data_IF_625833632064
#
_entry.id   IF_625833632064
#
_cell.length_a   1.000
_cell.length_b   1.000
_cell.length_c   1.000
_cell.angle_alpha   90.00
_cell.angle_beta   90.00
_cell.angle_gamma   90.00
#
_symmetry.space_group_name_H-M   'P 1'
#
loop_
_entity.id
_entity.type
_entity.pdbx_description
1 polymer ?
#
# COMPACT_ATOMS: atom_id res chain seq x y z
N UNK A 1 46.34 0.11 22.87
CA UNK A 1 46.39 0.59 21.73
C UNK A 1 46.13 0.35 20.43
N UNK A 2 44.73 -0.01 20.08
CA UNK A 2 43.79 -0.31 18.92
C UNK A 2 43.71 0.63 17.88
N UNK A 3 44.54 0.64 17.39
CA UNK A 3 44.89 1.68 15.62
C UNK A 3 43.14 1.40 15.13
N UNK A 4 42.34 2.40 15.12
CA UNK A 4 41.12 2.97 14.44
C UNK A 4 41.58 3.25 13.32
N UNK A 5 41.42 2.52 12.45
CA UNK A 5 41.35 2.62 10.92
C UNK A 5 40.52 3.07 9.85
N UNK A 6 40.01 4.32 9.78
CA UNK A 6 38.39 3.88 8.78
C UNK A 6 38.28 3.12 7.76
N UNK A 7 37.80 2.39 8.06
CA UNK A 7 36.66 1.09 6.66
C UNK A 7 36.83 1.72 6.00
N UNK A 8 36.76 1.75 4.54
CA UNK A 8 36.67 2.20 3.04
C UNK A 8 35.16 2.22 2.61
N UNK A 9 34.80 3.47 1.85
CA UNK A 9 33.31 3.00 1.37
C UNK A 9 33.24 1.81 0.58
N UNK A 10 34.05 1.35 -0.42
CA UNK A 10 34.27 -0.58 -0.74
C UNK A 10 33.71 -1.48 0.28
N UNK A 11 34.65 -1.66 0.89
CA UNK A 11 34.67 -2.61 2.13
C UNK A 11 33.26 -2.51 2.58
N UNK A 12 32.72 -1.28 3.07
CA UNK A 12 31.14 -1.36 3.65
C UNK A 12 29.94 -2.26 2.81
N UNK A 13 30.45 -1.43 1.23
CA UNK A 13 29.65 -2.19 0.29
C UNK A 13 29.43 -3.75 -0.02
N UNK A 14 30.73 -4.30 0.64
CA UNK A 14 30.88 -5.68 0.01
C UNK A 14 30.35 -6.53 0.87
N UNK A 15 30.13 -5.27 2.34
CA UNK A 15 29.63 -6.28 3.37
C UNK A 15 28.22 -5.97 3.55
N UNK A 16 27.83 -5.09 3.26
CA UNK A 16 26.17 -5.07 2.47
C UNK A 16 26.11 -6.03 1.63
N UNK A 17 26.26 -6.43 0.77
CA UNK A 17 26.27 -6.70 -0.77
C UNK A 17 26.10 -8.86 0.21
N UNK A 18 27.15 -9.02 1.29
CA UNK A 18 27.35 -10.21 1.48
C UNK A 18 25.95 -10.62 2.32
N UNK A 19 25.72 -9.84 2.94
CA UNK A 19 25.00 -9.53 4.64
C UNK A 19 23.46 -9.85 3.24
N UNK A 20 22.84 -8.95 2.25
CA UNK A 20 21.94 -9.29 1.64
C UNK A 20 21.97 -10.55 0.72
N UNK A 21 23.16 -11.07 0.30
CA UNK A 21 23.07 -12.64 -0.33
C UNK A 21 22.94 -13.34 0.80
N UNK A 22 22.98 -13.64 1.89
CA UNK A 22 22.75 -14.42 2.94
C UNK A 22 21.61 -14.84 3.41
N UNK A 23 21.12 -13.60 3.96
CA UNK A 23 19.41 -13.45 3.94
C UNK A 23 18.67 -13.31 2.91
N UNK A 24 18.47 -13.40 1.38
CA UNK A 24 17.86 -13.71 0.57
C UNK A 24 17.70 -15.18 0.11
N UNK A 25 18.87 -15.66 0.30
CA UNK A 25 18.88 -17.30 0.33
C UNK A 25 18.48 -17.90 1.80
N UNK A 26 18.44 -17.69 2.65
CA UNK A 26 17.64 -18.43 3.86
C UNK A 26 16.09 -17.63 4.02
N UNK A 27 15.54 -16.73 3.25
CA UNK A 27 14.49 -16.48 3.21
C UNK A 27 13.52 -17.46 2.08
N UNK A 28 14.64 -17.21 0.61
CA UNK A 28 13.89 -17.93 -0.22
C UNK A 28 13.78 -19.70 0.23
N UNK A 29 14.46 -20.72 0.68
CA UNK A 29 13.68 -21.19 0.69
C UNK A 29 13.05 -21.63 2.21
N UNK A 30 12.20 -20.71 2.38
CA UNK A 30 11.24 -20.86 3.41
C UNK A 30 9.92 -20.80 3.00
N UNK A 31 9.71 -19.98 1.53
CA UNK A 31 8.87 -19.66 1.05
C UNK A 31 8.37 -20.33 -0.21
N UNK A 32 9.50 -21.19 -0.71
CA UNK A 32 8.86 -22.33 -2.07
C UNK A 32 7.82 -22.93 -0.80
N UNK A 33 6.80 -22.98 -1.52
CA UNK A 33 5.43 -24.47 -1.10
C UNK A 33 4.01 -23.62 -0.45
N UNK A 34 4.07 -22.18 0.46
CA UNK A 34 3.03 -21.53 0.77
C UNK A 34 2.67 -20.25 0.12
N UNK A 35 1.04 -20.66 0.03
CA UNK A 35 0.74 -19.94 -0.79
C UNK A 35 -0.19 -18.86 -0.14
N UNK A 36 0.53 -17.29 -0.27
CA UNK A 36 0.73 -16.03 0.62
C UNK A 36 -1.00 -15.99 0.86
N UNK A 37 -1.08 -15.39 2.34
CA UNK A 37 -2.40 -14.89 2.56
C UNK A 37 -2.94 -13.46 2.67
N UNK A 38 -3.38 -12.64 1.67
CA UNK A 38 -3.75 -11.69 1.14
C UNK A 38 -5.06 -10.99 2.10
N UNK A 39 -4.20 -9.68 2.15
CA UNK A 39 -5.24 -9.01 3.43
C UNK A 39 -5.64 -7.26 2.23
N UNK A 40 -7.05 -7.17 2.04
CA UNK A 40 -6.85 -5.67 1.92
C UNK A 40 -7.58 -5.09 2.95
N UNK A 41 -7.03 -3.67 2.37
CA UNK A 41 -7.17 -2.64 3.40
C UNK A 41 -8.03 -1.43 2.91
N UNK A 42 -9.12 -1.23 2.59
CA UNK A 42 -9.45 -0.02 1.88
C UNK A 42 -10.27 0.82 3.10
N UNK A 43 -10.81 2.40 2.23
CA UNK A 43 -11.45 3.48 3.08
C UNK A 43 -11.24 4.38 2.48
N UNK A 44 -12.00 5.95 2.85
CA UNK A 44 -11.82 7.05 2.55
C UNK A 44 -10.43 7.49 2.41
N UNK A 45 -9.98 8.13 1.54
CA UNK A 45 -9.03 8.97 1.80
C UNK A 45 -9.10 9.65 3.38
N UNK A 46 -8.06 9.44 3.85
CA UNK A 46 -7.92 10.33 5.37
C UNK A 46 -8.58 9.21 6.00
N UNK A 47 -8.74 8.46 5.90
CA UNK A 47 -9.52 7.42 7.09
C UNK A 47 -8.52 6.52 7.76
N UNK A 48 -7.22 6.70 7.80
CA UNK A 48 -5.94 6.01 8.13
C UNK A 48 -6.04 4.57 8.13
N UNK A 49 -6.53 3.96 6.92
CA UNK A 49 -5.89 2.84 6.29
C UNK A 49 -4.32 2.49 5.97
N UNK A 50 -3.56 3.21 5.47
CA UNK A 50 -2.56 3.49 5.50
C UNK A 50 -1.36 3.22 6.66
N UNK A 51 -2.01 4.01 7.86
CA UNK A 51 -1.32 4.09 9.33
C UNK A 51 -1.68 2.54 9.53
N UNK A 52 -2.95 1.88 9.50
CA UNK A 52 -3.25 0.76 10.03
C UNK A 52 -2.55 0.08 9.22
N UNK A 53 -2.17 0.13 8.05
CA UNK A 53 -1.59 -1.20 7.02
C UNK A 53 0.12 -1.49 7.49
N UNK A 54 0.73 0.15 7.69
CA UNK A 54 1.91 0.40 8.13
C UNK A 54 2.17 -0.12 9.49
N UNK A 55 1.14 0.00 10.18
CA UNK A 55 1.55 -0.36 11.84
C UNK A 55 1.62 -2.17 11.54
N UNK A 56 0.69 -2.80 11.05
CA UNK A 56 0.81 -4.05 10.67
C UNK A 56 2.22 -4.67 10.36
N UNK A 57 2.52 -3.97 9.31
CA UNK A 57 3.55 -4.33 8.78
C UNK A 57 5.39 -3.71 9.65
N UNK A 58 5.24 -2.71 10.38
CA UNK A 58 6.04 -2.87 11.54
C UNK A 58 5.96 -4.08 12.49
N UNK A 59 4.88 -4.29 12.49
CA UNK A 59 4.69 -5.43 13.83
C UNK A 59 5.31 -6.70 13.26
N UNK A 60 5.27 -7.38 11.83
CA UNK A 60 5.46 -8.27 11.57
C UNK A 60 6.75 -7.85 10.04
N UNK A 61 8.06 -7.49 10.16
CA UNK A 61 8.62 -6.90 8.98
C UNK A 61 8.93 -7.59 8.13
N UNK A 62 9.36 -9.08 8.47
CA UNK A 62 9.63 -9.95 7.91
C UNK A 62 8.63 -10.85 7.36
N UNK A 63 7.26 -10.88 8.14
CA UNK A 63 6.48 -11.70 7.25
C UNK A 63 5.42 -11.02 6.34
N UNK A 64 5.29 -9.75 6.47
CA UNK A 64 4.23 -9.22 5.65
C UNK A 64 5.25 -7.98 4.58
N UNK A 65 4.32 -8.54 3.15
CA UNK A 65 4.87 -7.17 2.00
C UNK A 65 3.64 -6.73 2.51
N UNK A 66 3.94 -5.24 1.61
CA UNK A 66 2.99 -4.23 1.60
C UNK A 66 3.03 -3.38 0.60
N UNK A 67 2.03 -3.10 -0.34
CA UNK A 67 1.54 -3.15 -1.51
C UNK A 67 0.62 -1.74 -1.68
N UNK A 68 0.94 -0.50 -1.73
CA UNK A 68 0.05 0.63 -2.31
C UNK A 68 -0.85 0.99 -3.34
N UNK A 69 -2.35 0.73 -3.49
CA UNK A 69 -2.67 0.78 -4.71
C UNK A 69 -2.06 1.83 -5.42
N UNK A 70 -2.16 3.28 -4.86
CA UNK A 70 -1.69 4.47 -5.42
C UNK A 70 -0.65 4.38 -6.18
N UNK A 71 0.33 3.37 -5.99
CA UNK A 71 1.90 3.17 -7.26
C UNK A 71 0.88 2.62 -8.78
N UNK A 72 -0.52 1.99 -8.89
CA UNK A 72 -0.84 1.67 -9.65
C UNK A 72 -1.84 2.75 -11.01
N UNK A 73 -1.68 3.92 -10.13
CA UNK A 73 -2.35 5.00 -11.07
C UNK A 73 -1.64 5.17 -12.65
N UNK A 74 -3.05 5.38 -13.32
CA UNK A 74 -1.63 5.28 -14.82
C UNK A 74 -0.90 5.82 -15.28
N UNK A 75 0.10 5.59 -16.33
CA UNK A 75 1.42 6.29 -16.89
C UNK A 75 0.71 7.35 -17.72
N UNK A 76 0.65 8.72 -17.88
CA UNK A 76 0.67 10.00 -18.69
C UNK A 76 1.51 10.77 -19.18
N UNK A 77 2.57 10.04 -19.59
CA UNK A 77 3.75 10.88 -20.44
C UNK A 77 3.25 11.87 -21.84
N UNK A 78 2.26 11.21 -22.43
CA UNK A 78 2.03 12.50 -23.44
C UNK A 78 1.15 13.45 -22.72
N UNK A 79 0.77 13.72 -21.90
CA UNK A 79 -0.17 14.97 -20.95
C UNK A 79 1.10 15.50 -20.33
N UNK A 80 0.71 16.99 -20.35
CA UNK A 80 1.59 17.89 -19.50
C UNK A 80 1.18 17.85 -18.42
N UNK A 81 2.12 18.14 -17.41
CA UNK A 81 1.84 18.40 -15.33
C UNK A 81 1.12 18.92 -15.20
N UNK A 82 0.56 19.98 -15.80
CA UNK A 82 -1.22 21.40 -15.61
C UNK A 82 -1.84 20.48 -15.63
N UNK A 83 -2.33 19.94 -16.90
CA UNK A 83 -3.21 19.18 -17.07
C UNK A 83 -3.30 17.82 -16.28
N UNK A 84 -2.26 17.18 -15.96
CA UNK A 84 -2.13 15.57 -15.15
C UNK A 84 -2.66 16.28 -13.21
N UNK A 85 -2.34 17.47 -13.52
CA UNK A 85 -3.22 18.18 -12.22
C UNK A 85 -4.41 17.82 -12.21
N UNK A 86 -4.87 17.54 -13.24
CA UNK A 86 -6.34 17.94 -13.06
C UNK A 86 -7.43 16.40 -13.47
N UNK A 87 -6.34 15.92 -13.53
CA UNK A 87 -7.23 14.51 -14.12
C UNK A 87 -8.02 13.59 -12.53
N UNK A 88 -8.76 13.15 -12.63
CA UNK A 88 -9.71 12.54 -11.67
C UNK A 88 -8.55 11.14 -10.97
N UNK A 89 -8.18 11.53 -9.81
CA UNK A 89 -7.44 10.16 -9.31
C UNK A 89 -8.04 8.95 -8.33
N UNK A 90 -9.33 9.54 -8.28
CA UNK A 90 -10.22 8.90 -7.47
C UNK A 90 -11.28 8.11 -7.69
N UNK A 91 -11.24 8.33 -9.55
CA UNK A 91 -12.20 7.52 -10.24
C UNK A 91 -11.57 5.92 -10.88
N UNK A 92 -11.77 4.43 -11.29
CA UNK A 92 -11.25 3.52 -11.07
C UNK A 92 -10.35 3.72 -12.19
N UNK A 93 -10.99 4.16 -13.33
CA UNK A 93 -10.51 4.51 -14.21
C UNK A 93 -8.59 4.87 -14.38
N UNK A 94 -8.82 5.52 -13.58
CA UNK A 94 -6.92 6.08 -13.08
C UNK A 94 -6.32 5.40 -12.77
N UNK A 95 -6.83 3.82 -12.35
CA UNK A 95 -5.70 2.64 -11.80
C UNK A 95 -5.54 1.38 -12.92
N UNK A 96 -4.31 0.92 -12.76
CA UNK A 96 -4.46 0.05 -13.66
C UNK A 96 -4.27 -1.58 -13.02
N UNK A 97 -5.67 -2.15 -12.35
CA UNK A 97 -6.29 -2.92 -11.52
C UNK A 97 -5.61 -4.61 -12.23
N UNK A 98 -5.24 -4.62 -13.46
CA UNK A 98 -4.97 -5.48 -14.28
C UNK A 98 -3.52 -5.73 -14.24
N UNK A 99 -2.73 -4.95 -14.05
CA UNK A 99 -1.01 -5.14 -13.54
C UNK A 99 -0.85 -5.44 -11.85
N UNK A 100 -1.90 -4.74 -11.47
CA UNK A 100 -1.96 -5.10 -9.89
C UNK A 100 -2.51 -6.65 -9.61
N UNK A 101 -3.74 -7.11 -10.51
CA UNK A 101 -4.28 -8.36 -10.11
C UNK A 101 -3.14 -9.33 -10.84
N UNK A 102 -2.34 -9.46 -11.49
CA UNK A 102 -1.25 -10.27 -12.50
C UNK A 102 -0.14 -10.09 -11.59
N UNK A 103 0.27 -8.67 -10.88
CA UNK A 103 1.41 -9.05 -9.60
C UNK A 103 0.90 -10.26 -8.47
N UNK A 104 -0.29 -10.04 -7.76
CA UNK A 104 -0.35 -10.57 -7.13
C UNK A 104 -0.50 -11.95 -7.77
N UNK A 105 -1.28 -12.63 -8.37
CA UNK A 105 -1.00 -13.94 -9.04
C UNK A 105 0.16 -14.51 -8.76
N UNK A 106 1.41 -13.49 -9.32
CA UNK A 106 3.10 -13.81 -9.60
C UNK A 106 3.61 -14.28 -7.95
N UNK A 107 2.82 -13.41 -7.40
CA UNK A 107 3.37 -13.00 -5.79
C UNK A 107 3.06 -14.93 -5.08
N UNK A 108 1.87 -14.69 -5.49
CA UNK A 108 0.57 -16.17 -4.75
C UNK A 108 1.54 -17.44 -5.15
N UNK A 109 2.07 -17.50 -6.47
CA UNK A 109 3.34 -18.28 -7.21
C UNK A 109 4.47 -18.60 -6.65
N UNK A 110 4.83 -17.48 -5.34
CA UNK A 110 6.28 -17.60 -4.96
C UNK A 110 7.11 -16.37 -5.81
N UNK A 111 6.70 -15.62 -6.55
CA UNK A 111 7.65 -15.06 -7.73
C UNK A 111 7.58 -13.52 -7.35
N UNK A 112 8.73 -13.11 -7.26
CA UNK A 112 8.64 -11.47 -6.69
C UNK A 112 8.13 -10.73 -7.91
N UNK A 113 7.74 -9.51 -7.50
CA UNK A 113 7.35 -8.47 -8.78
C UNK A 113 8.12 -7.02 -8.83
N UNK A 114 7.78 -5.96 -9.61
CA UNK A 114 8.22 -5.15 -9.46
C UNK A 114 7.30 -3.83 -9.68
N UNK A 115 6.68 -3.98 -8.33
CA UNK A 115 5.45 -2.50 -8.32
C UNK A 115 5.85 -1.18 -8.79
N UNK A 116 5.63 -0.87 -9.36
CA UNK A 116 5.80 0.96 -10.16
C UNK A 116 5.77 1.27 -8.81
N UNK A 117 6.50 2.93 -8.91
CA UNK A 117 6.67 3.97 -7.77
C UNK A 117 5.67 4.99 -8.24
N UNK A 118 4.31 5.16 -7.64
CA UNK A 118 3.88 6.87 -8.48
C UNK A 118 4.32 8.20 -7.81
N UNK A 119 4.96 8.88 -8.38
CA UNK A 119 5.12 10.49 -8.11
C UNK A 119 4.20 11.19 -7.83
N UNK A 120 3.59 11.33 -6.49
CA UNK A 120 2.76 12.50 -6.48
C UNK A 120 2.82 13.92 -6.56
N UNK A 121 4.43 14.61 -7.26
CA UNK A 121 4.65 16.04 -7.41
C UNK A 121 4.60 16.06 -8.94
N UNK A 122 4.79 15.22 -9.22
CA UNK A 122 4.52 14.76 -11.13
C UNK A 122 3.39 14.35 -11.62
N UNK A 123 2.85 13.87 -10.76
CA UNK A 123 1.04 13.36 -11.23
C UNK A 123 1.23 12.46 -12.00
N UNK A 124 2.51 11.30 -11.96
CA UNK A 124 2.59 10.17 -12.85
C UNK A 124 3.53 8.71 -11.88
N UNK A 125 3.54 7.78 -12.46
CA UNK A 125 4.35 6.93 -12.46
C UNK A 125 6.16 7.59 -12.87
N UNK A 126 6.79 7.36 -11.92
CA UNK A 126 8.23 7.38 -12.24
C UNK A 126 8.46 6.38 -12.94
N UNK A 127 10.34 5.98 -13.35
CA UNK A 127 10.98 4.84 -14.22
C UNK A 127 11.56 3.69 -12.90
N UNK A 128 11.41 4.63 -11.64
CA UNK A 128 11.71 3.49 -10.64
C UNK A 128 10.22 2.59 -10.01
N UNK A 129 10.94 1.44 -10.23
CA UNK A 129 10.41 0.19 -8.90
C UNK A 129 10.94 -0.24 -8.15
N UNK A 130 10.11 -1.20 -7.26
CA UNK A 130 10.30 -1.49 -5.62
C UNK A 130 9.92 -3.06 -6.17
N UNK A 131 11.06 -3.66 -5.51
CA UNK A 131 10.73 -5.03 -5.40
C UNK A 131 9.32 -5.54 -4.18
N UNK A 132 8.86 -6.37 -4.80
CA UNK A 132 8.02 -6.82 -3.90
C UNK A 132 7.91 -8.25 -3.66
N UNK A 133 8.57 -9.03 -2.30
CA UNK A 133 9.05 -10.13 -2.40
C UNK A 133 7.91 -11.20 -2.11
N UNK A 134 7.53 -12.23 -2.21
CA UNK A 134 6.46 -13.00 -1.65
C UNK A 134 6.60 -13.42 -0.44
N UNK A 135 6.15 -12.94 0.24
CA UNK A 135 5.79 -13.16 1.97
C UNK A 135 4.64 -13.80 2.68
N UNK A 136 4.86 -14.50 3.76
CA UNK A 136 3.26 -15.10 4.15
C UNK A 136 2.29 -14.92 4.31
N UNK A 137 2.43 -12.96 4.33
CA UNK A 137 1.28 -12.14 4.54
C UNK A 137 1.66 -11.16 3.22
N UNK A 138 0.49 -10.30 2.28
CA UNK A 138 0.57 -9.23 1.68
C UNK A 138 -0.83 -8.39 2.33
N UNK A 139 -0.48 -7.36 2.29
CA UNK A 139 -1.53 -6.21 2.74
C UNK A 139 -1.20 -5.91 0.87
N UNK A 140 -2.26 -5.03 1.26
CA UNK A 140 -2.56 -4.43 0.15
C UNK A 140 -3.37 -2.81 0.83
N UNK A 141 -2.92 -1.70 0.49
CA UNK A 141 -4.05 -0.43 0.89
C UNK A 141 -4.25 0.09 -0.10
N UNK A 142 -5.63 0.89 -0.17
CA UNK A 142 -6.03 1.68 -1.35
C UNK A 142 -7.74 2.12 -1.11
N UNK A 143 -8.06 3.19 -1.41
CA UNK A 143 -9.55 3.77 -1.48
C UNK A 143 -10.33 2.91 -2.78
N UNK A 144 -10.11 2.41 -3.50
CA UNK A 144 -10.72 1.33 -4.80
C UNK A 144 -10.37 0.15 -5.06
N UNK A 145 -9.72 -0.80 -4.21
CA UNK A 145 -9.54 -1.57 -3.97
C UNK A 145 -10.62 -2.58 -4.10
N UNK A 146 -11.23 -2.91 -3.35
CA UNK A 146 -12.68 -3.39 -3.11
C UNK A 146 -13.44 -2.65 -4.18
N UNK A 147 -13.58 -1.94 -5.65
CA UNK A 147 -14.22 -1.75 -6.50
C UNK A 147 -14.18 -2.73 -7.80
N UNK A 148 -13.00 -3.02 -8.03
CA UNK A 148 -12.81 -4.01 -8.58
C UNK A 148 -13.03 -5.54 -8.56
N UNK A 149 -14.08 -6.31 -9.17
CA UNK A 149 -13.90 -7.59 -9.08
C UNK A 149 -12.83 -8.45 -8.85
N UNK A 150 -12.13 -8.64 -10.01
CA UNK A 150 -10.46 -9.50 -9.77
C UNK A 150 -9.99 -9.06 -9.15
N UNK A 151 -9.73 -7.84 -8.54
CA UNK A 151 -8.94 -7.64 -7.32
C UNK A 151 -9.50 -7.88 -6.18
N UNK A 152 -10.76 -7.92 -5.61
CA UNK A 152 -11.54 -8.43 -4.41
C UNK A 152 -11.44 -10.04 -4.44
N UNK A 153 -11.57 -10.54 -5.84
CA UNK A 153 -11.30 -11.81 -5.37
C UNK A 153 -9.56 -12.83 -5.35
N UNK A 154 -8.71 -11.39 -5.33
CA UNK A 154 -7.54 -12.22 -4.83
C UNK A 154 -7.22 -12.08 -3.27
N UNK A 155 -7.81 -11.33 -2.79
CA UNK A 155 -8.40 -11.15 -1.49
C UNK A 155 -9.00 -12.08 0.01
N UNK A 156 -7.83 -12.75 0.45
CA UNK A 156 -8.75 -13.66 1.57
C UNK A 156 -9.40 -13.10 2.59
N UNK A 157 -8.86 -12.29 3.50
CA UNK A 157 -9.27 -10.94 4.35
C UNK A 157 -9.83 -9.46 3.97
N UNK A 158 -10.48 -8.84 3.87
CA UNK A 158 -11.41 -7.54 3.71
C UNK A 158 -11.64 -6.46 4.76
N UNK A 159 -10.85 -5.73 4.78
CA UNK A 159 -10.95 -4.50 5.97
C UNK A 159 -10.88 -3.18 5.50
N UNK A 160 -12.54 -2.68 5.91
CA UNK A 160 -12.73 -1.20 5.71
C UNK A 160 -12.87 -0.39 6.79
N UNK A 161 -11.43 0.36 6.61
CA UNK A 161 -11.46 1.35 7.41
C UNK A 161 -12.50 2.64 7.48
N UNK A 162 -13.24 2.73 7.81
CA UNK A 162 -14.40 3.83 8.90
C UNK A 162 -14.01 5.12 9.17
N UNK A 163 -14.36 6.41 9.16
CA UNK A 163 -13.91 7.77 9.56
C UNK A 163 -14.85 8.34 8.74
N UNK A 164 -15.23 9.33 9.95
CA UNK A 164 -16.20 10.35 9.40
C UNK A 164 -15.79 11.88 8.69
N UNK A 165 -16.81 11.61 7.96
CA UNK A 165 -16.01 12.55 6.53
C UNK A 165 -15.22 13.91 6.70
N UNK A 166 -15.84 14.59 7.92
CA UNK A 166 -15.24 15.89 8.74
C UNK A 166 -13.45 15.26 8.95
N UNK A 167 -13.88 14.44 9.81
CA UNK A 167 -12.07 13.84 10.29
C UNK A 167 -11.62 13.59 8.66
N UNK A 168 -11.73 12.63 8.39
CA UNK A 168 -11.21 12.62 6.81
C UNK A 168 -10.40 13.82 6.19
N UNK A 169 -11.58 14.85 5.92
CA UNK A 169 -10.91 15.87 5.28
C UNK A 169 -9.79 16.72 6.17
N UNK A 170 -9.96 16.58 6.99
CA UNK A 170 -9.17 17.74 8.18
C UNK A 170 -7.64 16.74 7.90
N UNK A 171 -8.17 15.57 8.14
CA UNK A 171 -6.45 14.83 7.69
C UNK A 171 -6.04 14.86 6.56
N UNK A 172 -6.68 14.37 5.67
CA UNK A 172 -6.15 14.83 4.10
C UNK A 172 -5.95 16.39 3.85
N UNK A 173 -6.41 17.13 4.19
CA UNK A 173 -5.66 18.69 4.38
C UNK A 173 -4.28 18.98 4.46
N UNK A 174 -4.31 18.29 5.99
CA UNK A 174 -2.91 18.37 6.92
C UNK A 174 -1.63 17.82 6.33
N UNK A 175 -2.47 16.61 5.70
CA UNK A 175 -1.40 15.51 5.28
C UNK A 175 -0.75 16.45 3.35
N UNK A 176 -1.53 16.90 2.82
CA UNK A 176 -1.90 17.90 1.54
C UNK A 176 -1.00 18.99 1.49
N UNK A 177 -1.18 19.63 2.70
CA UNK A 177 -0.68 21.11 2.32
C UNK A 177 0.98 20.74 3.14
N UNK A 178 1.26 19.91 4.04
CA UNK A 178 2.63 19.49 4.86
C UNK A 178 3.31 18.43 4.10
N UNK A 179 3.05 17.47 3.16
CA UNK A 179 3.51 16.52 2.48
C UNK A 179 3.61 16.55 0.92
N UNK A 180 2.81 17.18 0.27
CA UNK A 180 2.65 17.41 -1.10
C UNK A 180 2.13 19.20 -1.46
N UNK A 181 2.51 19.85 -0.79
CA UNK A 181 3.02 21.42 -0.78
C UNK A 181 1.46 22.06 -1.74
N UNK A 182 0.40 21.76 -1.11
CA UNK A 182 -0.45 21.87 -1.69
C UNK A 182 -1.12 23.40 -1.17
N UNK A 183 -1.56 24.21 -1.05
CA UNK A 183 -2.31 25.13 -0.84
C UNK A 183 -3.88 24.71 -0.11
N UNK A 184 -4.34 25.21 0.99
CA UNK A 184 -5.73 24.74 1.25
C UNK A 184 -7.10 25.09 -0.15
N UNK A 185 -7.16 26.06 -0.17
CA UNK A 185 -8.25 26.36 -1.14
C UNK A 185 -7.97 24.81 -2.52
N UNK A 186 -7.15 24.82 -2.73
CA UNK A 186 -6.87 23.61 -3.89
C UNK A 186 -7.26 22.35 -3.33
N UNK A 187 -7.11 22.01 -2.01
CA UNK A 187 -7.30 21.01 -1.30
C UNK A 187 -8.98 21.11 -1.31
N UNK A 188 -9.52 21.92 -0.97
CA UNK A 188 -11.22 22.41 -0.64
C UNK A 188 -11.54 21.77 -1.61
N UNK A 189 -11.37 22.85 -2.93
CA UNK A 189 -11.73 23.12 -4.33
C UNK A 189 -12.02 21.32 -4.84
N UNK A 190 -10.82 20.60 -4.86
CA UNK A 190 -10.56 19.27 -5.21
C UNK A 190 -11.40 18.17 -4.37
N UNK A 191 -11.52 18.68 -2.72
CA UNK A 191 -12.28 17.79 -2.29
C UNK A 191 -13.46 17.99 -2.93
N UNK A 192 -14.34 19.09 -2.81
CA UNK A 192 -16.15 19.37 -3.41
C UNK A 192 -15.99 18.94 -4.52
N UNK A 193 -15.19 18.86 -5.47
CA UNK A 193 -15.83 18.71 -7.03
C UNK A 193 -14.87 17.10 -7.33
N UNK A 194 -14.64 16.50 -6.93
CA UNK A 194 -13.63 15.06 -7.15
C UNK A 194 -13.84 14.25 -6.24
N UNK A 195 -12.83 14.70 -4.97
CA UNK A 195 -12.79 13.11 -3.75
C UNK A 195 -14.14 12.86 -3.27
N UNK A 196 -15.21 14.09 -2.77
CA UNK A 196 -16.32 13.30 -2.34
C UNK A 196 -17.18 12.44 -2.79
N UNK A 197 -17.26 13.09 -4.67
CA UNK A 197 -18.48 12.46 -5.27
C UNK A 197 -18.00 10.76 -5.61
N UNK A 198 -16.63 10.89 -6.27
CA UNK A 198 -16.27 9.81 -6.21
C UNK A 198 -15.94 8.75 -5.21
N UNK A 199 -16.11 9.59 -3.49
CA UNK A 199 -15.88 8.33 -2.43
C UNK A 199 -17.38 7.71 -2.27
N UNK A 200 -18.15 8.54 -2.39
CA UNK A 200 -19.83 8.76 -2.44
C UNK A 200 -20.38 7.33 -3.46
N UNK A 201 -19.52 7.89 -4.77
CA UNK A 201 -20.15 6.32 -6.10
C UNK A 201 -19.43 5.12 -5.78
N UNK A 202 -18.01 5.48 -5.88
CA UNK A 202 -17.14 4.23 -5.54
C UNK A 202 -16.62 3.97 -4.35
N UNK A 203 -16.36 4.52 -4.07
CA UNK A 203 -15.48 4.09 -2.40
C UNK A 203 -16.61 3.20 -0.86
N UNK A 204 -17.57 4.12 -0.55
CA UNK A 204 -18.31 3.94 0.18
C UNK A 204 -19.38 2.63 0.13
N UNK A 205 -19.72 2.84 -1.22
CA UNK A 205 -20.58 1.28 -1.70
C UNK A 205 -20.10 0.39 -1.38
N UNK A 206 -18.37 -0.10 -1.51
CA UNK A 206 -18.19 -0.94 -1.62
C UNK A 206 -17.54 -1.60 0.30
N UNK A 207 -17.80 -0.69 1.02
CA UNK A 207 -18.45 -1.48 2.24
C UNK A 207 -18.97 -2.75 2.45
N UNK A 208 -19.93 -2.70 1.56
CA UNK A 208 -20.41 -4.29 1.81
C UNK A 208 -19.90 -5.38 1.51
N UNK A 209 -18.57 -5.31 0.65
CA UNK A 209 -17.69 -6.66 0.55
C UNK A 209 -17.13 -6.47 1.43
N UNK A 210 -16.53 -5.77 2.45
CA UNK A 210 -15.78 -6.21 3.77
C UNK A 210 -16.08 -7.13 4.78
N UNK A 211 -15.28 -7.59 5.22
CA UNK A 211 -15.43 -8.98 5.85
C UNK A 211 -15.50 -8.27 7.57
N UNK A 212 -14.32 -7.46 7.76
CA UNK A 212 -14.38 -6.46 8.91
C UNK A 212 -14.56 -5.04 8.55
N UNK A 213 -15.20 -3.98 9.54
CA UNK A 213 -14.95 -2.80 9.85
C UNK A 213 -14.82 -2.35 10.61
N UNK A 214 -13.32 -1.30 10.54
CA UNK A 214 -13.17 -0.50 11.39
C UNK A 214 -13.27 0.89 11.39
N UNK A 215 -13.35 0.98 13.08
CA UNK A 215 -13.59 2.35 13.54
C UNK A 215 -12.38 3.24 13.49
N UNK A 216 -12.18 3.77 12.66
CA UNK A 216 -10.44 4.75 12.43
C UNK A 216 -9.48 3.26 12.31
N UNK A 217 -8.51 4.24 11.70
CA UNK A 217 -7.43 3.46 11.35
C UNK A 217 -6.31 3.52 12.62
N UNK A 218 -7.03 4.02 13.84
CA UNK A 218 -5.69 4.14 14.78
C UNK A 218 -6.04 3.37 15.89
N UNK A 219 -7.62 2.48 15.35
CA UNK A 219 -8.18 1.36 16.94
C UNK A 219 -7.19 0.72 17.19
N UNK A 220 -6.88 0.71 18.60
CA UNK A 220 -5.63 0.27 18.79
C UNK A 220 -6.44 -1.56 19.23
N UNK A 221 -7.51 -1.54 19.91
CA UNK A 221 -8.36 -2.91 20.14
C UNK A 221 -8.46 -3.54 18.77
N UNK A 222 -8.88 -3.05 17.71
CA UNK A 222 -9.00 -3.66 16.05
C UNK A 222 -7.45 -4.00 15.50
N UNK A 223 -6.68 -3.07 15.96
CA UNK A 223 -5.22 -3.33 15.72
C UNK A 223 -4.47 -4.80 16.22
N UNK A 224 -4.90 -4.68 17.62
CA UNK A 224 -4.39 -6.32 18.63
C UNK A 224 -5.06 -7.45 17.94
N UNK A 225 -7.01 -7.12 17.51
CA UNK A 225 -7.28 -8.40 16.72
C UNK A 225 -6.94 -9.15 15.74
N UNK A 226 -6.49 -8.11 14.79
CA UNK A 226 -5.84 -8.27 13.37
C UNK A 226 -4.46 -8.79 13.11
N UNK A 227 -3.83 -8.13 14.56
CA UNK A 227 -2.48 -8.69 14.76
C UNK A 227 -2.74 -9.83 15.45
N UNK A 228 -3.63 -10.55 15.89
CA UNK A 228 -3.42 -11.91 16.60
C UNK A 228 -4.19 -12.72 15.55
N UNK A 229 -4.86 -12.33 14.65
CA UNK A 229 -5.18 -12.95 13.56
C UNK A 229 -3.88 -13.20 12.68
N UNK A 230 -3.29 -12.71 12.51
CA UNK A 230 -1.90 -12.44 11.32
C UNK A 230 -1.23 -13.49 12.29
N UNK A 231 -0.83 -13.29 13.65
CA UNK A 231 -0.12 -14.43 14.10
C UNK A 231 -0.42 -15.61 14.34
N UNK A 232 -1.97 -16.06 14.40
CA UNK A 232 -2.41 -17.34 14.25
C UNK A 232 -2.18 -18.25 12.64
N UNK A 233 -2.42 -17.05 11.68
CA UNK A 233 -1.49 -17.62 10.25
C UNK A 233 -0.43 -17.34 10.21
N UNK A 234 0.75 -17.14 10.52
CA UNK A 234 1.73 -17.41 10.55
C UNK A 234 2.35 -18.76 11.41
N UNK A 235 1.81 -18.75 12.72
CA UNK A 235 1.95 -20.10 13.48
C UNK A 235 1.59 -21.30 12.55
N UNK A 236 0.18 -21.43 11.55
CA UNK A 236 -0.22 -22.36 11.25
C UNK A 236 0.34 -22.82 9.77
N UNK A 237 1.29 -22.26 9.76
CA UNK A 237 2.63 -22.33 8.81
C UNK A 237 3.81 -22.57 9.06
N UNK A 238 3.75 -22.71 10.44
CA UNK A 238 5.39 -23.62 10.67
C UNK A 238 5.34 -25.33 11.09
#
# INVERSE_FOLDING_TARGET
>A
MCDGKPVSPLTLCRILEYTREKDSTRTKDRCLGMKPYIIGIAGGSGSGKSTFAGRLKEAFPESISLISCDNYYLRHDDIPLAERALLNYDAPEALEFSLMVQQLEQLKNGQPVLCPVYDFTLHNRSDKVIEILPRPIILIDGILIFHDPALRNCMDLKIYVETDADERILRRARRDMVERGRDLDSVIHQYLTTVKPMHNTYVNPTKVFADIILNGGKNEQAFQLVKAQIQQILDSHK
#
